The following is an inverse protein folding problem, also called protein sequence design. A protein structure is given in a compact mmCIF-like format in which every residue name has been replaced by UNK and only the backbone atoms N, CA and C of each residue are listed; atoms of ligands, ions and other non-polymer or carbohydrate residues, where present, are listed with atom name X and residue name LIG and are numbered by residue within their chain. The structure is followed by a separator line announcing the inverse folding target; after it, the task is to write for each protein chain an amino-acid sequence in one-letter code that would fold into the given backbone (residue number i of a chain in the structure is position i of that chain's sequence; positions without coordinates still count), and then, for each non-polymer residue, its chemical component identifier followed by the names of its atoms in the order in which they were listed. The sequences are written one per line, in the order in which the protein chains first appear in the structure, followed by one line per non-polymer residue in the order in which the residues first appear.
data_IF_349516829749
#
_entry.id   IF_349516829749
#
_cell.length_a   1.000
_cell.length_b   1.000
_cell.length_c   1.000
_cell.angle_alpha   90.00
_cell.angle_beta   90.00
_cell.angle_gamma   90.00
#
_symmetry.space_group_name_H-M   'P 1'
#
loop_
_entity.id
_entity.type
_entity.pdbx_description
1 polymer ?
#
# COMPACT_ATOMS: atom_id res chain seq x y z
N UNK A 1 8.25 -13.62 -14.63
CA UNK A 1 8.20 -12.12 -13.04
C UNK A 1 8.10 -12.92 -12.00
N UNK A 2 9.09 -13.34 -11.24
CA UNK A 2 8.43 -14.56 -10.24
C UNK A 2 8.81 -13.58 -8.30
N UNK A 3 9.17 -12.47 -8.64
CA UNK A 3 9.03 -11.82 -7.45
C UNK A 3 8.21 -10.53 -7.42
N UNK A 4 8.00 -9.67 -6.10
CA UNK A 4 6.86 -8.91 -5.59
C UNK A 4 6.89 -7.57 -4.33
N UNK A 5 7.13 -6.97 -4.37
CA UNK A 5 6.93 -5.97 -3.30
C UNK A 5 5.81 -6.06 -2.52
N UNK A 6 6.37 -5.49 -1.08
CA UNK A 6 4.99 -5.40 0.06
C UNK A 6 5.91 -4.15 0.51
N UNK A 7 4.80 -3.26 -0.14
CA UNK A 7 4.48 -2.22 0.11
C UNK A 7 3.14 -1.92 1.68
N UNK A 8 4.45 -1.97 3.00
CA UNK A 8 4.14 -2.19 4.00
C UNK A 8 4.96 -1.52 5.23
N UNK A 9 4.35 -0.85 6.35
CA UNK A 9 4.55 0.23 7.07
C UNK A 9 5.04 1.55 5.85
N UNK A 10 4.67 1.45 5.44
CA UNK A 10 5.43 2.72 4.56
C UNK A 10 5.03 4.09 5.42
N UNK A 11 3.83 4.43 6.03
CA UNK A 11 3.98 5.32 6.67
C UNK A 11 4.33 5.59 8.21
N UNK A 12 5.30 4.74 8.60
CA UNK A 12 6.41 4.89 9.57
C UNK A 12 7.91 5.62 9.39
N UNK A 13 8.08 5.70 7.80
CA UNK A 13 8.90 6.33 7.07
C UNK A 13 8.39 7.50 6.95
N UNK A 14 7.44 8.58 6.84
CA UNK A 14 7.54 9.46 6.78
C UNK A 14 8.04 10.19 7.77
N UNK A 15 8.50 11.49 7.25
CA UNK A 15 9.27 12.75 8.42
C UNK A 15 8.16 13.80 8.40
N UNK A 16 7.15 13.84 7.24
CA UNK A 16 5.97 14.60 7.51
C UNK A 16 4.90 14.04 8.18
N UNK A 17 3.97 15.00 9.55
CA UNK A 17 2.60 14.32 10.01
C UNK A 17 1.56 13.81 8.77
N UNK A 18 0.53 13.07 9.42
CA UNK A 18 -0.16 12.36 8.65
C UNK A 18 -1.00 13.52 7.51
N UNK A 19 -1.19 13.53 6.45
CA UNK A 19 -1.45 11.73 5.54
C UNK A 19 -0.08 11.66 4.89
N UNK A 20 1.16 11.99 5.48
CA UNK A 20 2.53 11.61 5.10
C UNK A 20 3.15 12.03 3.76
N UNK A 21 2.65 13.38 3.08
CA UNK A 21 2.98 13.45 1.59
C UNK A 21 4.34 13.05 0.80
N UNK A 22 5.43 12.96 1.98
CA UNK A 22 6.58 12.56 1.66
C UNK A 22 6.85 11.32 1.29
N UNK A 23 5.69 10.36 1.71
CA UNK A 23 6.24 8.93 1.45
C UNK A 23 5.83 8.70 -0.18
N UNK A 24 4.89 9.67 -1.01
CA UNK A 24 4.62 9.34 -2.25
C UNK A 24 5.48 9.33 -3.34
N UNK A 25 6.85 10.19 -3.26
CA UNK A 25 7.31 10.34 -4.70
C UNK A 25 8.26 9.12 -4.62
N UNK A 26 8.84 8.37 -3.23
CA UNK A 26 9.80 6.94 -2.87
C UNK A 26 8.66 5.83 -3.34
N UNK A 27 7.54 6.07 -3.28
CA UNK A 27 6.24 5.00 -4.07
C UNK A 27 6.21 4.89 -5.16
N UNK A 28 6.02 6.17 -5.59
CA UNK A 28 5.90 6.49 -7.40
C UNK A 28 7.04 5.88 -7.90
N UNK A 29 8.01 5.65 -7.62
CA UNK A 29 9.49 4.95 -7.67
C UNK A 29 9.43 3.48 -8.11
N UNK A 30 8.69 3.03 -7.01
CA UNK A 30 8.44 1.61 -7.15
C UNK A 30 7.26 0.72 -8.01
N UNK A 31 6.13 1.42 -7.38
CA UNK A 31 4.89 1.91 -8.83
C UNK A 31 5.39 1.74 -10.57
N UNK A 32 6.30 2.78 -10.52
CA UNK A 32 6.72 2.72 -12.18
C UNK A 32 7.48 1.75 -12.16
N UNK A 33 8.84 1.28 -11.53
CA UNK A 33 9.47 0.13 -11.52
C UNK A 33 9.06 -1.19 -11.94
N UNK A 34 7.85 -1.76 -11.35
CA UNK A 34 7.52 -2.75 -10.78
C UNK A 34 5.77 -3.39 -11.04
N UNK A 35 4.98 -1.89 -11.02
CA UNK A 35 3.59 -1.98 -11.49
C UNK A 35 2.81 -2.35 -10.69
N UNK A 36 1.92 -2.32 -10.76
CA UNK A 36 0.79 -1.95 -9.39
C UNK A 36 0.33 -3.83 -9.26
N UNK A 37 0.52 -4.58 -10.29
CA UNK A 37 0.28 -5.78 -10.30
C UNK A 37 1.28 -6.59 -9.63
N UNK A 38 2.46 -6.11 -8.81
CA UNK A 38 3.36 -6.42 -8.45
C UNK A 38 3.51 -5.96 -7.17
N UNK A 39 2.97 -4.75 -6.38
CA UNK A 39 2.68 -4.11 -5.54
C UNK A 39 1.65 -4.63 -4.41
N UNK A 40 1.76 -5.45 -3.49
CA UNK A 40 1.34 -5.86 -2.30
C UNK A 40 1.02 -4.71 -1.18
N UNK A 41 -0.09 -3.50 -0.64
CA UNK A 41 -0.33 -3.04 0.22
C UNK A 41 -0.24 -3.82 1.54
N UNK A 42 0.14 -3.52 2.92
CA UNK A 42 -0.46 -3.61 4.35
C UNK A 42 0.08 -2.52 5.22
N UNK A 43 -0.52 -2.79 6.18
CA UNK A 43 -0.53 -1.70 7.12
C UNK A 43 0.72 -2.12 8.15
N UNK A 44 1.35 -3.56 7.99
CA UNK A 44 2.21 -3.70 9.23
C UNK A 44 1.82 -3.73 10.48
N UNK A 45 0.19 -3.59 10.80
CA UNK A 45 -0.12 -4.16 12.20
C UNK A 45 0.67 -5.34 12.92
N UNK A 46 0.50 -5.55 14.30
CA UNK A 46 0.74 -4.77 15.09
C UNK A 46 2.27 -4.01 15.44
N UNK A 47 3.10 -4.13 14.83
CA UNK A 47 4.51 -3.81 14.37
C UNK A 47 4.83 -2.17 14.65
N UNK A 48 3.71 -1.12 13.66
CA UNK A 48 3.61 -0.20 13.40
C UNK A 48 2.98 0.99 14.40
N UNK A 49 2.00 0.09 15.33
CA UNK A 49 1.62 1.14 16.22
C UNK A 49 2.33 2.20 17.24
N UNK A 50 2.94 1.57 17.41
CA UNK A 50 4.18 2.58 18.30
C UNK A 50 4.48 4.29 17.44
N UNK A 51 3.93 4.12 15.78
CA UNK A 51 4.72 5.51 15.29
C UNK A 51 3.39 6.04 14.52
N UNK A 52 2.23 5.08 13.38
CA UNK A 52 1.16 5.30 13.32
C UNK A 52 -0.14 4.27 13.88
N UNK A 53 -1.48 4.97 13.88
CA UNK A 53 -2.12 4.27 14.35
C UNK A 53 -3.29 3.33 12.90
N UNK A 54 -4.07 2.56 13.24
CA UNK A 54 -4.83 1.80 12.03
C UNK A 54 -5.31 2.60 10.97
N UNK A 55 -6.00 3.08 11.52
CA UNK A 55 -6.55 4.33 10.50
C UNK A 55 -6.02 5.37 9.28
N UNK A 56 -4.81 6.12 10.28
CA UNK A 56 -4.40 6.84 9.28
C UNK A 56 -3.06 6.18 8.19
N UNK A 57 -2.28 4.89 8.82
CA UNK A 57 -1.74 3.88 8.04
C UNK A 57 -2.88 3.48 6.52
N UNK A 58 -4.07 3.23 7.07
CA UNK A 58 -5.08 3.10 5.45
C UNK A 58 -5.41 3.75 5.13
N UNK A 59 -6.06 5.25 5.28
CA UNK A 59 -6.80 6.30 5.20
C UNK A 59 -5.91 7.30 4.53
N UNK A 60 -4.46 7.16 4.51
CA UNK A 60 -3.51 8.15 3.68
C UNK A 60 -3.32 7.24 2.19
N UNK A 61 -3.85 5.80 2.24
CA UNK A 61 -3.62 5.30 0.87
C UNK A 61 -4.96 5.07 0.16
N UNK A 62 -5.89 5.15 0.84
CA UNK A 62 -7.65 5.29 0.53
C UNK A 62 -8.16 6.89 0.03
N UNK A 63 -7.40 8.08 0.48
CA UNK A 63 -8.10 8.90 0.00
C UNK A 63 -7.10 9.87 -0.42
N UNK A 64 -5.63 9.82 -1.15
CA UNK A 64 -4.45 10.59 -2.00
C UNK A 64 -5.41 10.56 -2.98
N UNK A 65 -4.73 11.55 -3.99
CA UNK A 65 -5.03 11.80 -5.44
C UNK A 65 -3.82 11.52 -5.81
N UNK A 66 -2.46 10.67 -5.52
CA UNK A 66 -1.91 10.19 -6.26
C UNK A 66 -1.72 9.04 -7.17
N UNK A 67 -2.94 8.47 -6.47
CA UNK A 67 -3.34 6.72 -7.56
C UNK A 67 -5.03 7.60 -8.54
N UNK A 68 -5.32 6.80 -8.90
CA UNK A 68 -6.14 6.62 -9.75
C UNK A 68 -7.08 5.24 -9.12
N UNK A 69 -8.57 5.35 -9.29
CA UNK A 69 -9.20 4.44 -8.50
C UNK A 69 -8.58 2.78 -8.46
N UNK A 70 -8.67 2.65 -10.30
CA UNK A 70 -7.80 1.51 -10.70
C UNK A 70 -6.98 0.84 -10.02
N UNK A 71 -5.46 1.83 -9.63
CA UNK A 71 -4.25 1.79 -9.03
C UNK A 71 -4.62 1.47 -8.05
N UNK A 72 -5.53 2.04 -7.14
CA UNK A 72 -5.94 1.76 -5.92
C UNK A 72 -6.72 1.04 -5.20
N UNK A 73 -7.27 0.39 -6.41
CA UNK A 73 -7.82 -0.89 -5.67
C UNK A 73 -6.85 -2.39 -6.51
N UNK A 74 -5.84 -2.37 -7.71
CA UNK A 74 -5.25 -3.14 -7.31
C UNK A 74 -4.32 -3.09 -5.59
N UNK A 75 -3.51 -1.94 -5.74
CA UNK A 75 -2.61 -2.06 -4.42
C UNK A 75 -3.06 -2.48 -3.26
N UNK A 76 -4.46 -2.41 -3.33
CA UNK A 76 -5.01 -2.60 -1.48
C UNK A 76 -5.49 -3.54 -1.78
N UNK A 77 -5.54 -4.30 -2.58
CA UNK A 77 -6.03 -6.26 -2.59
C UNK A 77 -5.74 -6.56 -3.74
N UNK A 78 -6.22 -6.47 -4.81
CA UNK A 78 -6.13 -7.04 -6.30
C UNK A 78 -4.59 -7.67 -6.47
N UNK A 79 -3.49 -6.69 -6.55
CA UNK A 79 -2.50 -7.86 -6.16
C UNK A 79 -2.07 -8.89 -5.48
N UNK A 80 -2.64 -8.17 -4.31
CA UNK A 80 -2.58 -9.54 -3.42
C UNK A 80 -3.18 -10.76 -3.29
N UNK A 81 -4.57 -10.41 -4.03
CA UNK A 81 -5.37 -11.34 -4.28
C UNK A 81 -4.93 -12.73 -5.53
N UNK A 82 -4.03 -11.77 -6.78
CA UNK A 82 -3.55 -12.61 -7.44
C UNK A 82 -2.54 -12.82 -7.38
N UNK A 83 -1.45 -12.61 -6.28
CA UNK A 83 0.00 -13.03 -6.33
C UNK A 83 -0.47 -14.42 -4.84
N UNK A 84 -1.45 -14.13 -4.32
CA UNK A 84 -1.35 -15.57 -3.65
C UNK A 84 -2.45 -16.64 -3.98
N UNK A 85 -2.98 -16.35 -4.80
CA UNK A 85 -4.22 -17.10 -5.72
C UNK A 85 -5.35 -17.20 -5.23
N UNK A 86 -5.76 -16.34 -4.27
CA UNK A 86 -6.88 -16.27 -3.29
C UNK A 86 -7.90 -15.29 -3.95
N UNK A 87 -9.43 -16.16 -4.16
CA UNK A 87 -10.74 -15.25 -3.78
C UNK A 87 -11.25 -15.43 -3.01
N UNK A 88 -11.61 -14.37 -2.07
CA UNK A 88 -12.51 -13.90 -1.38
C UNK A 88 -14.19 -15.61 -1.77
N UNK A 89 -14.48 -16.42 -1.09
CA UNK A 89 -15.86 -17.45 -0.91
C UNK A 89 -16.56 -16.41 -0.89
N UNK A 90 -17.77 -15.90 -1.70
CA UNK A 90 -18.84 -15.36 -0.95
C UNK A 90 -19.36 -16.39 -0.17
N UNK A 91 -19.63 -14.66 0.93
CA UNK A 91 -20.07 -15.23 2.29
C UNK A 91 -22.07 -15.99 2.41
#
# INVERSE_FOLDING_TARGET
RNAVIKVSGACTLSREPYPFPDVWDPLARVFDAWGFERCLWGTDWTRAFAVVNYEQAVEAFRQTDRLSDRERAMLMGGACAKVYRWSPKNA
#
